data_IF_173088800377
#
_entry.id   IF_173088800377
#
_cell.length_a   1.000
_cell.length_b   1.000
_cell.length_c   1.000
_cell.angle_alpha   90.00
_cell.angle_beta   90.00
_cell.angle_gamma   90.00
#
_symmetry.space_group_name_H-M   'P 1'
#
loop_
_entity.id
_entity.type
_entity.pdbx_description
1 polymer ?
#
# COMPACT_ATOMS: atom_id res chain seq x y z
N UNK A 1 20.29 14.83 -14.35
CA UNK A 1 20.82 13.22 -14.46
C UNK A 1 19.29 12.32 -14.63
N UNK A 2 19.11 11.98 -15.80
CA UNK A 2 17.81 10.82 -16.37
C UNK A 2 18.72 9.38 -16.43
N UNK A 3 17.84 8.75 -15.26
CA UNK A 3 17.77 7.08 -14.69
C UNK A 3 17.49 6.30 -15.35
N UNK A 4 17.36 5.31 -15.90
CA UNK A 4 16.83 4.41 -16.50
C UNK A 4 16.18 3.74 -15.95
N UNK A 5 15.41 3.17 -16.75
CA UNK A 5 14.24 2.40 -15.86
C UNK A 5 14.93 1.32 -15.15
N UNK A 6 16.07 0.35 -15.53
CA UNK A 6 16.53 -0.48 -14.89
C UNK A 6 17.42 -0.14 -13.76
N UNK A 7 18.12 1.33 -14.02
CA UNK A 7 18.77 1.81 -12.72
C UNK A 7 18.27 2.05 -11.57
N UNK A 8 17.19 2.15 -12.40
CA UNK A 8 15.48 2.70 -10.98
C UNK A 8 15.19 1.49 -10.42
N UNK A 9 14.76 0.34 -10.84
CA UNK A 9 14.69 -0.91 -10.63
C UNK A 9 16.15 -1.86 -9.84
N UNK A 10 17.34 -1.39 -10.18
CA UNK A 10 17.96 -1.78 -9.38
C UNK A 10 18.25 -1.16 -7.81
N UNK A 11 18.09 0.34 -7.66
CA UNK A 11 18.29 1.26 -7.12
C UNK A 11 17.35 1.03 -5.75
N UNK A 12 15.62 0.42 -6.08
CA UNK A 12 14.56 0.31 -5.44
C UNK A 12 15.08 -1.24 -4.87
N UNK A 13 15.60 -2.07 -5.86
CA UNK A 13 15.69 -3.28 -4.81
C UNK A 13 16.71 -3.46 -4.03
N UNK A 14 17.54 -2.04 -4.28
CA UNK A 14 18.74 -2.06 -2.76
C UNK A 14 18.09 -1.56 -1.84
N UNK A 15 17.48 -0.77 -1.56
CA UNK A 15 16.79 -0.23 -0.61
C UNK A 15 15.36 -1.05 0.19
N UNK A 16 14.75 -2.10 -0.58
CA UNK A 16 14.15 -3.20 0.04
C UNK A 16 14.97 -3.69 0.57
N UNK A 17 16.19 -4.51 0.10
CA UNK A 17 16.98 -5.09 1.05
C UNK A 17 17.75 -4.35 2.43
N UNK A 18 17.96 -3.30 2.06
CA UNK A 18 18.26 -2.85 3.41
C UNK A 18 17.39 -2.63 4.41
N UNK A 19 15.68 -2.28 4.43
CA UNK A 19 14.85 -1.94 5.02
C UNK A 19 14.16 -3.71 5.29
N UNK A 20 14.27 -4.46 4.87
CA UNK A 20 13.21 -5.43 4.79
C UNK A 20 14.26 -6.87 5.01
N UNK A 21 15.55 -7.03 4.57
CA UNK A 21 16.20 -7.93 4.32
C UNK A 21 15.94 -8.74 2.80
N UNK A 22 14.96 -8.44 2.09
CA UNK A 22 14.57 -8.79 0.62
C UNK A 22 14.83 -7.87 -0.51
N UNK A 23 14.81 -8.77 -1.22
CA UNK A 23 14.40 -7.71 -2.87
C UNK A 23 13.89 -7.27 -3.11
N UNK A 24 12.51 -7.65 -2.40
CA UNK A 24 11.03 -7.16 -2.97
C UNK A 24 10.32 -6.74 -1.82
N UNK A 25 10.63 -6.55 -0.75
CA UNK A 25 10.26 -5.29 0.67
C UNK A 25 8.86 -6.22 0.78
N UNK A 26 8.49 -5.36 2.22
CA UNK A 26 7.01 -5.87 2.55
C UNK A 26 5.91 -4.74 2.07
N UNK A 27 5.73 -5.03 1.01
CA UNK A 27 4.35 -4.87 0.04
C UNK A 27 2.95 -5.04 1.37
N UNK A 28 2.89 -6.25 1.89
CA UNK A 28 1.70 -6.88 2.60
C UNK A 28 2.25 -6.43 4.13
N UNK A 29 3.20 -5.45 4.59
CA UNK A 29 2.76 -4.92 5.98
C UNK A 29 1.72 -4.67 6.70
N UNK A 30 1.40 -4.32 8.26
CA UNK A 30 0.35 -3.51 8.05
C UNK A 30 0.90 -3.35 9.54
N UNK A 31 0.85 -1.96 10.16
CA UNK A 31 0.99 -1.57 11.34
C UNK A 31 -0.41 -0.78 11.59
N UNK A 32 -0.43 -0.57 12.63
CA UNK A 32 -1.82 0.31 13.27
C UNK A 32 -1.03 1.59 14.47
N UNK A 33 -1.19 2.82 13.88
CA UNK A 33 -0.71 3.57 14.69
C UNK A 33 -2.28 5.33 15.21
N UNK A 34 -1.55 5.86 15.92
CA UNK A 34 -3.17 6.95 16.48
C UNK A 34 -2.21 8.19 15.94
N UNK A 35 -2.96 8.28 14.56
CA UNK A 35 -1.64 9.32 14.06
C UNK A 35 -2.82 9.52 12.84
N UNK A 36 -3.83 9.31 13.13
CA UNK A 36 -4.76 9.73 11.90
C UNK A 36 -5.74 11.03 12.11
N UNK A 37 -6.48 11.31 11.54
CA UNK A 37 -7.19 12.88 12.01
C UNK A 37 -8.14 13.08 13.26
N UNK A 38 -7.62 14.00 14.19
CA UNK A 38 -8.02 14.38 15.24
C UNK A 38 -7.43 12.65 16.44
N UNK A 39 -6.51 12.51 16.10
CA UNK A 39 -5.49 11.10 16.71
C UNK A 39 -5.96 9.81 16.94
N UNK A 40 -7.09 9.31 16.23
CA UNK A 40 -7.53 8.24 15.94
C UNK A 40 -6.89 7.50 15.12
N UNK A 41 -6.97 5.50 15.72
CA UNK A 41 -6.34 5.23 15.21
C UNK A 41 -6.71 4.70 13.99
N UNK A 42 -5.54 4.21 12.77
CA UNK A 42 -5.67 3.93 11.74
C UNK A 42 -4.61 2.98 11.24
N UNK A 43 -4.82 2.25 9.92
CA UNK A 43 -3.83 1.15 9.46
C UNK A 43 -2.63 1.98 8.70
N UNK A 44 -1.32 1.97 8.94
CA UNK A 44 -0.64 2.29 7.77
C UNK A 44 -0.38 0.86 6.88
N UNK A 45 -0.09 0.75 5.70
CA UNK A 45 -0.18 -0.35 4.48
C UNK A 45 1.29 -0.39 3.77
N UNK A 46 1.73 -1.23 4.45
CA UNK A 46 3.19 -1.45 3.19
C UNK A 46 4.24 -0.63 2.89
N UNK A 47 5.16 -1.00 2.33
CA UNK A 47 6.25 -0.29 2.06
C UNK A 47 6.15 1.49 1.79
N UNK A 48 5.33 1.59 0.92
CA UNK A 48 4.83 3.03 0.71
C UNK A 48 4.29 3.47 1.53
N UNK A 49 4.12 2.87 2.64
CA UNK A 49 3.43 3.64 3.96
C UNK A 49 2.10 4.58 4.02
N UNK A 50 1.28 3.56 3.25
CA UNK A 50 -0.02 3.59 2.77
C UNK A 50 -0.95 3.76 3.88
N UNK A 51 -1.73 5.18 4.61
CA UNK A 51 -2.50 5.03 6.00
C UNK A 51 -3.93 5.50 5.21
N UNK A 52 -4.84 4.63 6.23
CA UNK A 52 -6.19 4.46 5.87
C UNK A 52 -6.85 5.89 5.86
N UNK A 53 -6.70 6.94 6.62
CA UNK A 53 -7.52 8.04 6.08
C UNK A 53 -6.89 8.80 4.84
N UNK A 54 -6.03 7.96 4.51
CA UNK A 54 -5.08 8.89 3.25
C UNK A 54 -4.92 8.53 2.36
N UNK A 55 -4.21 7.56 1.17
CA UNK A 55 -4.26 7.17 0.45
C UNK A 55 -4.72 5.77 -0.20
N UNK A 56 -5.05 4.72 1.05
CA UNK A 56 -5.22 3.84 1.34
C UNK A 56 -6.37 3.61 0.78
N UNK A 57 -7.66 4.16 0.52
CA UNK A 57 -9.03 4.14 -0.49
C UNK A 57 -8.56 4.26 -1.74
N UNK A 58 -7.72 4.93 -1.96
CA UNK A 58 -7.58 5.12 -3.59
C UNK A 58 -6.81 3.84 -4.16
N UNK A 59 -6.35 3.57 -3.13
CA UNK A 59 -5.25 2.26 -3.59
C UNK A 59 -6.62 1.13 -3.83
N UNK A 60 -7.28 0.71 -2.71
CA UNK A 60 -7.99 -0.26 -2.56
C UNK A 60 -9.03 -0.13 -3.97
N UNK A 61 -9.28 1.21 -4.24
CA UNK A 61 -10.83 1.01 -5.48
C UNK A 61 -9.70 0.94 -6.98
N UNK A 62 -8.29 1.59 -7.03
CA UNK A 62 -7.90 0.85 -8.32
C UNK A 62 -7.35 0.06 -8.46
N UNK A 63 -7.12 -1.11 -7.24
CA UNK A 63 -6.65 -2.38 -6.93
C UNK A 63 -8.12 -3.30 -7.24
N UNK A 64 -9.56 -3.02 -6.94
CA UNK A 64 -10.52 -3.55 -7.22
C UNK A 64 -10.46 -3.03 -9.10
N UNK A 65 -11.08 -1.77 -8.92
CA UNK A 65 -11.02 -1.39 -10.91
C UNK A 65 -9.82 -2.50 -11.66
N UNK A 66 -8.53 -3.06 -11.14
CA UNK A 66 -7.59 -3.60 -12.06
C UNK A 66 -8.06 -4.99 -11.85
N UNK A 67 -8.61 -5.36 -11.28
CA UNK A 67 -9.82 -7.21 -11.26
C UNK A 67 -8.20 -7.99 -11.15
N UNK A 68 -7.45 -7.16 -9.97
CA UNK A 68 -6.48 -8.38 -8.52
C UNK A 68 -7.32 -9.71 -8.21
N UNK A 69 -6.53 -10.71 -7.80
CA UNK A 69 -7.14 -11.93 -7.07
C UNK A 69 -7.92 -11.70 -6.17
N UNK A 70 -7.49 -10.48 -5.02
CA UNK A 70 -8.37 -10.48 -4.44
C UNK A 70 -9.75 -9.32 -4.31
N UNK A 71 -9.85 -8.80 -5.28
CA UNK A 71 -10.77 -7.82 -6.02
C UNK A 71 -12.02 -8.04 -5.77
N UNK A 72 -12.84 -9.13 -5.70
CA UNK A 72 -13.79 -9.59 -5.16
C UNK A 72 -14.19 -9.35 -3.97
N UNK A 73 -12.88 -9.86 -2.98
CA UNK A 73 -12.96 -9.84 -1.60
C UNK A 73 -13.22 -8.31 -0.99
N UNK A 74 -12.14 -7.73 -1.73
CA UNK A 74 -11.62 -6.20 -1.31
C UNK A 74 -13.22 -5.37 -1.72
N UNK A 75 -13.74 -5.28 -2.67
CA UNK A 75 -14.78 -4.47 -3.13
C UNK A 75 -16.09 -3.81 -2.16
N UNK A 76 -16.31 -4.75 -1.00
CA UNK A 76 -17.45 -4.47 -0.05
C UNK A 76 -16.53 -3.39 1.08
N UNK A 77 -14.91 -3.11 0.67
CA UNK A 77 -14.46 -2.41 1.41
C UNK A 77 -13.73 -1.22 0.83
N UNK A 78 -13.88 -1.16 -0.25
CA UNK A 78 -13.71 0.05 -1.19
C UNK A 78 -14.30 1.50 -0.72
N UNK A 79 -15.33 1.59 -0.59
CA UNK A 79 -15.71 2.57 -0.56
C UNK A 79 -15.97 2.72 0.99
N UNK A 80 -15.34 1.91 2.09
CA UNK A 80 -15.75 2.10 3.34
C UNK A 80 -13.96 2.37 3.91
N UNK A 81 -13.16 2.22 3.25
CA UNK A 81 -11.85 2.71 4.02
C UNK A 81 -11.40 4.20 4.01
N UNK A 82 -11.09 4.70 5.21
CA UNK A 82 -11.18 5.75 5.62
C UNK A 82 -12.38 7.29 5.43
N UNK A 83 -13.34 6.17 5.75
CA UNK A 83 -14.69 6.80 5.73
C UNK A 83 -15.08 6.18 7.24
N UNK A 84 -14.74 4.52 7.53
CA UNK A 84 -15.19 4.31 9.22
C UNK A 84 -13.82 3.38 9.43
N UNK A 85 -13.56 3.37 10.75
CA UNK A 85 -12.28 2.80 11.34
C UNK A 85 -12.45 1.14 10.72
N UNK A 86 -11.40 0.80 9.97
CA UNK A 86 -11.02 -0.70 9.88
C UNK A 86 -9.96 -1.37 10.33
N UNK A 87 -9.16 -0.36 11.76
CA UNK A 87 -8.69 -0.77 11.94
C UNK A 87 -8.55 -2.40 12.84
N UNK A 88 -9.73 -2.56 13.54
CA UNK A 88 -9.95 -3.77 13.69
C UNK A 88 -10.40 -5.10 12.95
N UNK A 89 -11.00 -4.34 11.70
CA UNK A 89 -11.33 -5.53 10.74
C UNK A 89 -9.94 -6.72 10.40
N UNK A 90 -10.60 -7.69 11.25
CA UNK A 90 -9.85 -8.57 10.64
C UNK A 90 -9.59 -9.37 9.30
N UNK A 91 -10.72 -9.20 8.43
CA UNK A 91 -10.74 -10.04 7.07
C UNK A 91 -10.12 -8.87 6.49
N UNK A 92 -10.74 -7.49 6.60
CA UNK A 92 -9.94 -6.66 5.46
C UNK A 92 -8.37 -6.61 5.69
N UNK A 93 -7.70 -6.53 6.98
CA UNK A 93 -6.27 -6.52 7.37
C UNK A 93 -5.54 -7.87 6.64
N UNK A 94 -6.17 -8.58 6.92
CA UNK A 94 -5.69 -10.41 6.27
C UNK A 94 -6.01 -9.72 4.53
N UNK A 95 -7.27 -9.82 3.54
CA UNK A 95 -6.80 -9.11 2.26
C UNK A 95 -6.08 -8.61 1.86
N UNK A 96 -5.60 -7.56 2.68
CA UNK A 96 -4.94 -6.57 2.21
C UNK A 96 -3.45 -7.29 2.33
N UNK A 97 -2.85 -8.13 3.44
CA UNK A 97 -1.84 -8.70 3.65
C UNK A 97 -1.41 -9.56 2.73
N UNK A 98 -2.50 -10.23 2.14
CA UNK A 98 -2.60 -11.65 1.15
C UNK A 98 -2.46 -10.57 0.13
N UNK A 99 -3.03 -9.66 -0.39
CA UNK A 99 -2.87 -9.15 -1.86
C UNK A 99 -1.33 -8.14 -2.19
N UNK A 100 -1.06 -7.59 -0.81
CA UNK A 100 0.23 -7.25 -0.94
C UNK A 100 1.44 -8.35 -1.20
N UNK A 101 1.62 -8.84 -0.52
CA UNK A 101 2.09 -10.25 -0.67
C UNK A 101 2.43 -11.22 -1.70
N UNK A 102 0.86 -11.61 -2.45
CA UNK A 102 0.90 -12.71 -3.41
C UNK A 102 0.19 -12.15 -4.95
N UNK A 103 -0.24 -10.90 -4.38
CA UNK A 103 -0.57 -10.35 -6.28
C UNK A 103 0.20 -8.89 -6.76
N UNK A 104 0.51 -9.35 -7.79
CA UNK A 104 1.16 -8.98 -8.47
C UNK A 104 0.67 -7.20 -9.15
N UNK A 105 -0.71 -7.10 -9.10
CA UNK A 105 -1.10 -6.36 -9.50
C UNK A 105 -1.24 -5.02 -8.48
N UNK A 106 -0.98 -5.67 -6.82
CA UNK A 106 -1.44 -4.92 -6.21
C UNK A 106 0.44 -4.21 -5.57
N UNK A 107 1.27 -5.04 -5.85
CA UNK A 107 2.75 -4.15 -5.74
C UNK A 107 2.79 -3.74 -6.88
N UNK A 108 2.24 -3.68 -8.24
CA UNK A 108 2.50 -2.62 -9.23
C UNK A 108 1.63 -1.06 -8.45
N UNK A 109 0.51 -1.24 -8.03
CA UNK A 109 -0.16 -0.26 -7.99
C UNK A 109 0.59 0.29 -6.75
N UNK A 110 1.18 -0.25 -5.86
CA UNK A 110 1.85 0.33 -4.92
C UNK A 110 3.01 1.25 -5.23
N UNK A 111 4.10 0.06 -5.65
CA UNK A 111 4.79 0.97 -7.20
C UNK A 111 4.80 2.66 -7.61
N UNK A 112 3.66 2.45 -8.11
CA UNK A 112 3.36 3.50 -8.71
C UNK A 112 2.85 4.81 -7.52
N UNK A 113 2.38 4.45 -6.65
CA UNK A 113 2.24 5.38 -5.42
C UNK A 113 3.07 5.99 -4.95
N UNK A 114 4.56 5.31 -4.46
CA UNK A 114 5.66 6.02 -4.06
C UNK A 114 6.08 6.97 -4.84
N UNK A 115 6.03 6.66 -6.21
CA UNK A 115 6.10 8.14 -6.99
C UNK A 115 5.71 8.99 -7.33
N UNK A 116 4.72 9.18 -6.79
CA UNK A 116 3.76 10.47 -6.77
C UNK A 116 4.00 11.04 -5.68
N UNK A 117 4.30 10.66 -4.37
CA UNK A 117 4.86 11.33 -3.00
C UNK A 117 6.12 11.99 -2.80
N UNK A 118 6.43 12.29 -4.14
CA UNK A 118 7.94 12.64 -4.19
C UNK A 118 7.92 13.94 -5.00
N UNK A 119 6.71 14.55 -5.61
CA UNK A 119 6.41 15.42 -6.61
C UNK A 119 6.03 16.44 -5.75
N UNK A 120 5.04 16.37 -4.29
CA UNK A 120 4.86 17.61 -3.85
C UNK A 120 5.41 17.66 -2.65
N UNK A 121 6.48 17.34 -2.14
CA UNK A 121 7.52 18.24 -1.37
C UNK A 121 7.96 19.72 -1.84
N UNK A 122 8.04 20.53 -2.04
CA UNK A 122 8.09 22.25 -1.97
C UNK A 122 7.69 23.20 -1.50
#
# INVERSE_FOLDING_TARGET
MKLTANQKKILEKVVNVFETGSTIGNYGAISIYSDGPNDIRQITYGRSQTTEYGNLRALVQKYVAANGLYSKKLKPFAEKVGTIPLTDDATFKDLLKKAGKEDAAMRKLKMNFSMKDTTNRQ
#
